data_IF_257227689575
#
_entry.id   IF_257227689575
#
_cell.length_a   1.000
_cell.length_b   1.000
_cell.length_c   1.000
_cell.angle_alpha   90.00
_cell.angle_beta   90.00
_cell.angle_gamma   90.00
#
_symmetry.space_group_name_H-M   'P 1'
#
loop_
_entity.id
_entity.type
_entity.pdbx_description
1 polymer ?
#
# COMPACT_ATOMS: atom_id res chain seq x y z
N UNK A 1 12.02 -9.63 -8.06
CA UNK A 1 11.91 -10.28 -6.69
C UNK A 1 11.00 -8.71 -6.33
N UNK A 2 11.22 -7.13 -7.10
CA UNK A 2 10.28 -6.80 -5.92
C UNK A 2 8.71 -6.74 -7.17
N UNK A 3 8.90 -6.73 -8.30
CA UNK A 3 7.76 -7.03 -8.98
C UNK A 3 6.33 -8.06 -8.73
N UNK A 4 7.14 -9.10 -7.57
CA UNK A 4 6.83 -9.81 -7.33
C UNK A 4 5.63 -9.68 -6.36
N UNK A 5 6.52 -9.07 -5.12
CA UNK A 5 5.86 -8.09 -4.18
C UNK A 5 4.77 -7.01 -4.35
N UNK A 6 4.89 -6.79 -5.49
CA UNK A 6 3.52 -5.41 -5.58
C UNK A 6 2.57 -6.43 -6.30
N UNK A 7 2.43 -7.06 -7.31
CA UNK A 7 1.74 -8.25 -7.60
C UNK A 7 1.11 -8.76 -6.16
N UNK A 8 1.69 -9.34 -5.43
CA UNK A 8 1.02 -9.64 -3.80
C UNK A 8 0.36 -8.84 -3.50
N UNK A 9 0.93 -7.63 -3.25
CA UNK A 9 0.72 -6.51 -2.53
C UNK A 9 -0.90 -6.11 -2.85
N UNK A 10 -1.12 -5.90 -4.64
CA UNK A 10 -2.15 -5.48 -4.96
C UNK A 10 -3.54 -6.71 -5.02
N UNK A 11 -2.61 -7.88 -4.76
CA UNK A 11 -4.08 -8.84 -4.49
C UNK A 11 -4.53 -9.01 -3.13
N UNK A 12 -3.22 -8.90 -2.21
CA UNK A 12 -3.77 -8.41 -0.67
C UNK A 12 -4.74 -7.52 -0.66
N UNK A 13 -4.93 -6.11 -1.36
CA UNK A 13 -5.96 -4.95 -1.18
C UNK A 13 -7.17 -5.19 -1.93
N UNK A 14 -7.63 -6.23 -2.67
CA UNK A 14 -8.68 -6.88 -3.21
C UNK A 14 -9.25 -7.64 -1.90
N UNK A 15 -8.21 -8.63 -1.49
CA UNK A 15 -8.87 -9.76 -0.78
C UNK A 15 -9.05 -8.89 0.66
N UNK A 16 -8.33 -7.82 0.78
CA UNK A 16 -8.46 -7.16 2.25
C UNK A 16 -10.19 -6.80 2.11
N UNK A 17 -10.25 -5.93 1.07
CA UNK A 17 -11.64 -4.87 0.51
C UNK A 17 -12.84 -6.08 0.46
N UNK A 18 -12.31 -7.32 0.32
CA UNK A 18 -13.42 -8.32 -0.16
C UNK A 18 -14.01 -8.86 1.04
N UNK A 19 -12.93 -9.06 1.91
CA UNK A 19 -13.23 -9.06 3.70
C UNK A 19 -14.10 -8.29 3.95
N UNK A 20 -13.76 -7.27 3.64
CA UNK A 20 -14.68 -5.81 4.51
C UNK A 20 -15.83 -5.83 4.12
N UNK A 21 -15.66 -6.17 2.62
CA UNK A 21 -17.23 -5.80 2.05
C UNK A 21 -17.92 -6.74 2.52
N UNK A 22 -17.42 -8.03 2.79
CA UNK A 22 -18.37 -9.24 3.63
C UNK A 22 -18.77 -9.42 5.34
N UNK A 23 -18.28 -8.16 5.55
CA UNK A 23 -18.56 -7.88 7.10
C UNK A 23 -17.49 -8.87 7.77
N UNK A 24 -16.48 -9.35 7.36
CA UNK A 24 -15.73 -10.46 7.92
C UNK A 24 -15.02 -10.05 9.00
N UNK A 25 -14.50 -8.47 8.99
CA UNK A 25 -13.34 -7.68 9.26
C UNK A 25 -13.81 -6.14 10.11
N UNK A 26 -15.02 -5.90 9.84
CA UNK A 26 -15.71 -4.90 10.54
C UNK A 26 -15.84 -5.03 11.93
N UNK A 27 -14.90 -3.83 12.78
CA UNK A 27 -15.64 -4.30 14.22
C UNK A 27 -16.80 -3.98 14.99
N UNK A 28 -16.98 -5.03 15.90
CA UNK A 28 -18.34 -4.95 16.53
C UNK A 28 -18.93 -3.68 16.78
N UNK A 29 -18.38 -3.14 17.49
CA UNK A 29 -18.38 -1.24 18.44
C UNK A 29 -18.17 -0.50 17.49
N UNK A 30 -18.06 -0.59 16.03
CA UNK A 30 -17.26 0.41 14.82
C UNK A 30 -17.93 1.44 15.23
N UNK A 31 -17.99 2.65 15.61
CA UNK A 31 -18.32 4.32 15.48
C UNK A 31 -18.73 4.44 14.30
N UNK A 32 -19.93 4.73 13.97
CA UNK A 32 -20.50 5.18 12.63
C UNK A 32 -19.29 6.10 11.63
N UNK A 33 -18.46 6.93 11.91
CA UNK A 33 -17.41 7.85 11.45
C UNK A 33 -16.33 6.97 11.12
N UNK A 34 -16.06 5.94 11.81
CA UNK A 34 -15.37 4.39 11.51
C UNK A 34 -15.71 4.02 9.98
N UNK A 35 -16.81 3.76 9.91
CA UNK A 35 -17.64 3.36 8.31
C UNK A 35 -16.88 4.22 7.55
N UNK A 36 -17.82 5.42 8.29
CA UNK A 36 -17.60 6.37 6.70
C UNK A 36 -16.15 6.84 6.10
N UNK A 37 -15.29 6.64 7.08
CA UNK A 37 -13.46 6.84 6.50
C UNK A 37 -13.52 5.59 5.89
N UNK A 38 -13.57 4.28 6.24
CA UNK A 38 -13.11 3.04 5.61
C UNK A 38 -13.73 2.97 3.99
N UNK A 39 -14.95 3.33 4.05
CA UNK A 39 -15.64 3.71 2.59
C UNK A 39 -14.84 4.89 1.73
N UNK A 40 -13.95 5.53 2.45
CA UNK A 40 -13.42 6.64 1.47
C UNK A 40 -12.42 5.92 0.84
N UNK A 41 -11.68 4.94 0.83
CA UNK A 41 -10.47 4.21 0.24
C UNK A 41 -10.72 3.39 -0.88
N UNK A 42 -11.56 2.32 -0.72
CA UNK A 42 -11.97 1.27 -1.97
C UNK A 42 -11.52 2.28 -3.62
N UNK A 43 -11.73 3.21 -3.49
CA UNK A 43 -11.41 4.09 -5.10
C UNK A 43 -10.15 3.88 -4.71
N UNK A 44 -9.62 4.77 -4.04
CA UNK A 44 -8.05 5.06 -3.83
C UNK A 44 -7.14 3.60 -3.86
N UNK A 45 -7.21 2.90 -2.93
CA UNK A 45 -7.05 1.64 -3.46
C UNK A 45 -7.33 0.77 -4.30
N UNK A 46 -8.02 0.58 -5.03
CA UNK A 46 -8.21 0.30 -6.49
C UNK A 46 -7.02 0.83 -7.65
N UNK A 47 -7.32 2.21 -7.48
CA UNK A 47 -6.12 2.44 -7.91
C UNK A 47 -5.01 2.29 -7.85
N UNK A 48 -4.26 2.33 -6.44
CA UNK A 48 -2.58 2.10 -6.24
C UNK A 48 -2.36 -0.05 -6.57
N UNK A 49 -3.67 -0.40 -6.16
CA UNK A 49 -3.53 -2.01 -7.06
C UNK A 49 -3.45 -2.26 -8.38
N UNK A 50 -3.88 -1.39 -8.94
CA UNK A 50 -3.92 -1.20 -10.44
C UNK A 50 -2.44 -0.66 -10.83
N UNK A 51 -2.35 0.63 -10.39
CA UNK A 51 -1.00 0.99 -10.61
C UNK A 51 0.09 0.33 -9.67
N UNK A 52 0.07 -1.28 -8.67
CA UNK A 52 1.35 -1.77 -8.48
C UNK A 52 1.32 -2.59 -9.55
N UNK A 53 0.18 -3.33 -9.89
CA UNK A 53 -0.01 -4.37 -11.25
C UNK A 53 0.77 -4.11 -12.13
N UNK A 54 0.85 -2.57 -12.68
CA UNK A 54 0.61 -2.12 -13.94
C UNK A 54 2.46 -1.91 -14.16
N UNK A 55 2.56 -1.64 -12.66
CA UNK A 55 4.07 -1.03 -12.46
C UNK A 55 5.12 -2.69 -12.39
N UNK A 56 4.26 -3.90 -11.80
CA UNK A 56 5.19 -5.00 -11.92
C UNK A 56 5.38 -5.49 -13.17
N UNK A 57 3.97 -5.18 -14.31
CA UNK A 57 3.85 -6.02 -15.41
C UNK A 57 5.04 -5.45 -16.51
N UNK A 58 5.08 -3.72 -16.73
CA UNK A 58 6.25 -2.81 -17.00
C UNK A 58 7.55 -3.38 -16.80
N UNK A 59 7.81 -3.72 -15.04
CA UNK A 59 9.44 -4.33 -14.95
C UNK A 59 9.48 -5.51 -15.48
N UNK A 60 8.91 -6.55 -15.35
CA UNK A 60 8.98 -7.56 -15.94
C UNK A 60 9.02 -7.68 -17.54
N UNK A 61 8.62 -6.60 -18.33
CA UNK A 61 9.06 -6.22 -19.71
C UNK A 61 9.60 -5.46 -20.05
N UNK A 62 10.96 -5.04 -18.69
CA UNK A 62 12.18 -4.49 -18.35
C UNK A 62 12.12 -2.49 -19.20
N UNK A 63 10.81 -2.22 -19.22
CA UNK A 63 10.45 -1.01 -19.76
C UNK A 63 10.55 0.09 -18.15
N UNK A 64 11.23 1.11 -18.52
CA UNK A 64 11.71 2.30 -17.47
C UNK A 64 10.73 2.74 -16.79
N UNK A 65 9.56 2.81 -17.69
CA UNK A 65 8.25 3.20 -17.12
C UNK A 65 7.88 2.62 -16.00
N UNK A 66 8.19 1.32 -15.63
CA UNK A 66 7.45 0.21 -14.68
C UNK A 66 8.22 1.07 -13.25
N UNK A 67 9.43 1.59 -13.19
CA UNK A 67 10.05 1.97 -12.02
C UNK A 67 9.65 3.55 -11.79
N UNK A 68 9.22 4.01 -12.90
CA UNK A 68 8.85 5.53 -12.39
C UNK A 68 7.65 5.22 -11.63
N UNK A 69 6.51 4.22 -12.44
CA UNK A 69 5.17 4.17 -11.87
C UNK A 69 5.36 3.55 -9.91
N UNK A 70 6.27 2.41 -10.36
CA UNK A 70 6.27 2.24 -8.91
C UNK A 70 7.04 2.81 -7.66
N UNK A 71 7.59 4.32 -7.87
CA UNK A 71 7.79 5.61 -7.57
C UNK A 71 6.69 5.81 -7.05
N UNK A 72 5.42 6.29 -7.73
CA UNK A 72 4.34 6.95 -7.87
C UNK A 72 3.53 6.27 -6.44
N UNK A 73 3.41 4.63 -6.66
CA UNK A 73 3.09 3.44 -6.07
C UNK A 73 3.28 3.51 -4.63
N UNK A 74 4.85 3.77 -4.35
CA UNK A 74 5.39 3.84 -3.27
C UNK A 74 5.24 5.20 -2.13
N UNK A 75 5.19 6.28 -3.03
CA UNK A 75 4.68 7.49 -2.57
C UNK A 75 3.08 6.91 -1.84
N UNK A 76 1.82 6.50 -2.60
CA UNK A 76 0.95 6.51 -2.37
C UNK A 76 0.58 5.58 -0.96
N UNK A 77 1.42 4.50 -1.05
CA UNK A 77 1.39 3.56 -0.02
C UNK A 77 2.24 4.13 1.56
N UNK A 78 3.17 4.73 1.40
CA UNK A 78 3.42 5.47 2.66
C UNK A 78 2.84 6.68 2.91
N UNK A 79 1.97 7.25 2.42
CA UNK A 79 0.97 8.30 2.38
C UNK A 79 -0.45 7.35 2.80
N UNK A 80 -0.91 6.41 2.58
CA UNK A 80 -1.99 5.82 2.76
C UNK A 80 -1.44 5.56 4.18
N UNK A 81 -0.55 4.58 4.50
CA UNK A 81 -0.49 4.00 5.93
C UNK A 81 0.10 4.89 7.03
N UNK A 82 0.75 6.06 6.68
CA UNK A 82 0.38 7.19 7.39
C UNK A 82 -0.67 8.07 7.74
N UNK A 83 -1.15 8.57 6.89
CA UNK A 83 -2.76 8.62 7.23
C UNK A 83 -3.58 8.25 8.05
N UNK A 84 -3.71 6.66 8.03
CA UNK A 84 -4.40 5.76 9.16
C UNK A 84 -3.73 5.65 10.21
N UNK A 85 -2.31 5.86 10.63
CA UNK A 85 -2.06 5.59 11.96
C UNK A 85 -2.33 6.81 12.57
N UNK A 86 -2.51 8.16 11.21
CA UNK A 86 -2.76 9.20 11.93
C UNK A 86 -4.43 9.52 12.46
N UNK A 87 -5.26 8.82 11.76
CA UNK A 87 -6.78 8.65 12.37
C UNK A 87 -7.18 7.71 13.27
N UNK A 88 -6.40 6.76 13.41
CA UNK A 88 -6.57 5.52 14.54
C UNK A 88 -6.25 5.93 15.77
N UNK A 89 -4.71 6.61 15.96
CA UNK A 89 -4.02 7.52 16.97
C UNK A 89 -5.65 8.90 17.54
N UNK A 90 -6.00 8.97 16.66
CA UNK A 90 -6.40 10.74 16.77
C UNK A 90 -8.07 10.65 17.58
N UNK A 91 -8.40 9.00 16.84
CA UNK A 91 -9.96 8.96 17.50
C UNK A 91 -9.83 7.11 18.18
N UNK A 92 -8.70 7.13 18.79
CA UNK A 92 -8.43 5.90 19.71
C UNK A 92 -8.75 4.81 19.62
N UNK A 93 -8.84 4.60 17.72
CA UNK A 93 -9.32 3.36 17.30
C UNK A 93 -8.17 2.16 17.89
N UNK A 94 -7.13 2.24 17.74
CA UNK A 94 -6.38 1.14 18.38
C UNK A 94 -6.28 0.69 20.00
N UNK A 95 -7.55 1.40 20.65
CA UNK A 95 -7.45 1.58 22.31
C UNK A 95 -8.79 0.54 22.18
N UNK A 96 -9.90 0.24 20.75
CA UNK A 96 -10.96 -0.51 21.06
C UNK A 96 -10.89 -1.78 21.11
N UNK A 97 -9.88 -2.07 20.66
CA UNK A 97 -9.31 -3.73 20.92
C UNK A 97 -8.36 -4.26 20.12
N UNK A 98 -7.41 -4.92 21.07
CA UNK A 98 -6.18 -5.37 20.89
C UNK A 98 -6.13 -5.94 19.15
N UNK A 99 -7.21 -6.98 18.72
CA UNK A 99 -6.97 -7.55 17.58
C UNK A 99 -6.69 -6.73 16.38
N UNK A 100 -7.55 -5.67 16.62
CA UNK A 100 -8.23 -4.49 15.48
C UNK A 100 -7.14 -3.60 15.87
N UNK A 101 -6.40 -3.24 16.83
CA UNK A 101 -5.04 -3.12 16.77
C UNK A 101 -3.84 -3.95 16.13
N UNK A 102 -3.53 -4.57 16.04
CA UNK A 102 -2.78 -5.47 15.91
C UNK A 102 -3.01 -5.85 13.80
N UNK A 103 -4.09 -5.47 13.86
CA UNK A 103 -4.84 -5.64 12.16
C UNK A 103 -4.14 -4.77 11.46
N UNK A 104 -4.65 -3.35 12.17
CA UNK A 104 -4.73 -1.78 11.53
C UNK A 104 -3.18 -1.49 11.39
N UNK A 105 -2.55 -2.06 12.47
CA UNK A 105 -1.25 -1.03 13.22
C UNK A 105 -0.36 -2.61 11.96
N UNK A 106 -0.40 -3.54 11.40
CA UNK A 106 0.38 -3.93 10.76
C UNK A 106 0.08 -3.66 9.41
N UNK A 107 -1.06 -3.81 9.11
CA UNK A 107 -1.06 -3.25 7.69
C UNK A 107 -0.47 -1.80 7.46
N UNK A 108 -0.93 -0.94 8.22
CA UNK A 108 0.08 0.59 8.23
C UNK A 108 1.19 0.51 8.18
N UNK A 109 2.12 -0.42 9.23
CA UNK A 109 3.30 -0.26 9.10
C UNK A 109 3.59 -1.37 8.06
N UNK A 110 3.12 -2.31 7.19
CA UNK A 110 3.68 -2.64 5.73
C UNK A 110 3.49 -1.87 5.09
N UNK A 111 1.99 -0.99 4.41
CA UNK A 111 2.34 0.42 3.84
C UNK A 111 3.42 0.89 3.77
N UNK A 112 3.57 1.43 4.78
CA UNK A 112 5.13 2.47 5.24
C UNK A 112 6.50 1.54 4.98
N UNK A 113 6.85 0.58 5.52
CA UNK A 113 7.86 -0.37 5.35
C UNK A 113 8.13 -0.82 4.17
N UNK A 114 6.90 -1.04 3.33
CA UNK A 114 7.01 -1.46 1.74
C UNK A 114 7.31 -0.76 0.75
N UNK A 115 6.57 0.61 0.98
CA UNK A 115 7.08 1.70 0.54
C UNK A 115 8.52 2.33 0.44
N UNK A 116 8.83 2.22 1.47
CA UNK A 116 10.28 2.61 1.77
C UNK A 116 11.46 1.55 1.10
N UNK A 117 11.07 0.57 0.95
CA UNK A 117 11.66 -0.45 0.17
C UNK A 117 11.12 -0.55 -1.18
N UNK A 118 10.45 -0.41 -2.04
CA UNK A 118 10.44 0.31 -3.28
C UNK A 118 10.87 1.00 -3.68
N UNK A 119 11.31 2.30 -2.72
CA UNK A 119 11.99 3.99 -3.08
C UNK A 119 13.26 3.70 -3.04
N UNK A 120 14.05 2.66 -2.23
CA UNK A 120 15.47 2.31 -2.01
C UNK A 120 15.83 1.33 -3.01
N UNK A 121 15.30 0.59 -3.69
CA UNK A 121 15.46 -0.21 -4.71
C UNK A 121 15.27 0.06 -6.21
N UNK A 122 14.78 1.07 -6.14
CA UNK A 122 14.67 1.68 -7.33
C UNK A 122 15.72 3.09 -7.54
N UNK A 123 16.29 3.57 -6.24
CA UNK A 123 16.99 4.36 -6.39
C UNK A 123 18.41 4.00 -6.44
N UNK A 124 18.89 2.82 -5.91
CA UNK A 124 19.98 1.64 -6.10
C UNK A 124 20.20 1.55 -7.99
N UNK A 125 19.00 1.60 -8.25
CA UNK A 125 19.42 1.25 -10.12
C UNK A 125 19.37 2.56 -10.64
N UNK A 126 19.12 3.38 -10.25
CA UNK A 126 18.99 4.88 -11.54
C UNK A 126 20.50 5.10 -11.79
N UNK A 127 21.09 4.98 -10.40
CA UNK A 127 23.00 4.95 -10.83
C UNK A 127 23.54 4.56 -11.15
N UNK A 128 23.06 3.13 -10.91
CA UNK A 128 23.83 2.15 -12.33
C UNK A 128 23.66 1.89 -13.73
N UNK A 129 22.24 2.61 -14.17
CA UNK A 129 21.79 3.14 -15.65
C UNK A 129 22.15 3.92 -15.83
N UNK A 130 22.77 5.33 -15.33
CA UNK A 130 23.27 6.46 -15.51
C UNK A 130 25.03 6.29 -15.90
N UNK A 131 25.21 5.64 -15.29
CA UNK A 131 26.91 4.81 -15.48
C UNK A 131 26.74 3.78 -16.89
N UNK A 132 25.51 3.25 -17.42
CA UNK A 132 26.09 1.97 -18.55
C UNK A 132 25.89 3.24 -19.52
N UNK A 133 25.11 3.62 -19.41
CA UNK A 133 24.70 5.15 -20.45
C UNK A 133 26.27 6.21 -20.84
N UNK A 134 26.90 6.09 -20.22
CA UNK A 134 27.97 6.93 -20.38
C UNK A 134 29.29 6.27 -20.78
N UNK A 135 29.30 5.19 -21.48
CA UNK A 135 30.32 4.43 -22.43
C UNK A 135 30.35 3.63 -23.68
#
# INVERSE_FOLDING_TARGET
>A
MIAAFQIITAAGIIVFWLAFFSGAIIPEDAPGYYLAYEYAFPVADALLAAGLFCSALLILKRNPLGRDLALVCAGALIFLGILDISFNTLNGIYALSTMDALTNGFVNLYCIVFGIIMILTQKGNLHQGNTAAGH
#
